data_IF_283241669675
#
_entry.id   IF_283241669675
#
_cell.length_a   1.000
_cell.length_b   1.000
_cell.length_c   1.000
_cell.angle_alpha   90.00
_cell.angle_beta   90.00
_cell.angle_gamma   90.00
#
_symmetry.space_group_name_H-M   'P 1'
#
loop_
_entity.id
_entity.type
_entity.pdbx_description
1 polymer ?
#
# COMPACT_ATOMS: atom_id res chain seq x y z
N UNK A 1 38.23 -41.73 26.86
CA UNK A 1 36.96 -40.79 26.88
C UNK A 1 37.29 -39.66 26.49
N UNK A 2 38.24 -39.07 26.02
CA UNK A 2 38.71 -38.21 25.28
C UNK A 2 38.44 -39.03 23.47
N UNK A 3 38.75 -40.05 23.31
CA UNK A 3 38.69 -40.36 21.88
C UNK A 3 37.37 -41.33 21.71
N UNK A 4 36.61 -40.75 22.80
CA UNK A 4 34.71 -41.47 22.25
C UNK A 4 33.94 -39.96 22.41
N UNK A 5 34.56 -39.07 22.96
CA UNK A 5 33.91 -37.53 22.99
C UNK A 5 34.17 -37.26 21.50
N UNK A 6 35.57 -37.26 20.95
CA UNK A 6 35.79 -36.82 19.45
C UNK A 6 34.67 -37.75 18.29
N UNK A 7 35.03 -38.49 18.71
CA UNK A 7 33.67 -39.99 17.64
C UNK A 7 32.94 -39.57 17.39
N UNK A 8 31.80 -39.53 18.53
CA UNK A 8 30.58 -38.72 18.75
C UNK A 8 30.24 -37.34 18.22
N UNK A 9 31.50 -36.55 18.18
CA UNK A 9 31.43 -35.09 18.02
C UNK A 9 31.50 -34.98 15.91
N UNK A 10 32.66 -36.07 15.76
CA UNK A 10 32.44 -36.47 14.29
C UNK A 10 31.50 -36.78 13.70
N UNK A 11 30.36 -38.00 14.20
CA UNK A 11 29.60 -38.58 13.77
C UNK A 11 28.38 -37.07 13.97
N UNK A 12 28.07 -36.50 15.55
CA UNK A 12 27.30 -35.59 15.40
C UNK A 12 27.71 -34.43 14.13
N UNK A 13 28.73 -33.87 13.75
CA UNK A 13 29.31 -32.80 12.83
C UNK A 13 28.80 -33.33 11.42
N UNK A 14 29.08 -35.09 11.14
CA UNK A 14 28.71 -35.45 9.85
C UNK A 14 27.06 -35.56 10.10
N UNK A 15 26.79 -35.75 10.64
CA UNK A 15 25.14 -35.71 10.65
C UNK A 15 24.16 -34.43 10.43
N UNK A 16 25.37 -33.49 11.17
CA UNK A 16 24.91 -31.91 10.87
C UNK A 16 25.39 -31.40 9.39
N UNK A 17 26.47 -32.07 8.83
CA UNK A 17 26.73 -31.72 7.61
C UNK A 17 25.86 -32.41 6.31
N UNK A 18 25.33 -33.45 7.21
CA UNK A 18 24.44 -33.84 6.19
C UNK A 18 22.44 -33.82 5.82
N UNK A 19 22.67 -33.20 6.95
CA UNK A 19 21.23 -32.40 7.46
C UNK A 19 20.97 -30.87 7.20
N UNK A 20 22.22 -30.01 7.04
CA UNK A 20 22.32 -28.64 7.03
C UNK A 20 22.14 -28.09 5.27
N UNK A 21 22.52 -28.86 4.61
CA UNK A 21 22.34 -27.69 3.49
C UNK A 21 21.05 -28.24 2.42
N UNK A 22 20.42 -29.45 2.72
CA UNK A 22 19.11 -29.48 2.33
C UNK A 22 17.22 -29.02 2.47
N UNK A 23 17.48 -29.22 3.98
CA UNK A 23 16.46 -28.71 4.83
C UNK A 23 16.60 -26.92 4.93
N UNK A 24 17.97 -26.32 5.22
CA UNK A 24 17.88 -25.30 5.47
C UNK A 24 17.86 -24.04 4.14
N UNK A 25 17.58 -24.48 3.01
CA UNK A 25 17.52 -24.33 1.70
C UNK A 25 15.91 -23.80 1.68
N UNK A 26 15.33 -24.73 1.99
CA UNK A 26 14.00 -25.15 1.76
C UNK A 26 12.65 -24.16 3.14
N UNK A 27 13.41 -24.09 4.24
CA UNK A 27 13.44 -23.40 5.22
C UNK A 27 13.17 -21.57 4.87
N UNK A 28 14.35 -21.46 4.53
CA UNK A 28 15.02 -20.10 4.11
C UNK A 28 14.08 -19.36 3.01
N UNK A 29 13.69 -20.23 1.64
CA UNK A 29 13.02 -19.54 0.57
C UNK A 29 11.47 -19.88 1.21
N UNK A 30 11.01 -20.49 1.63
CA UNK A 30 9.89 -20.42 2.42
C UNK A 30 9.29 -19.53 3.61
N UNK A 31 10.64 -19.17 4.33
CA UNK A 31 10.78 -18.19 5.13
C UNK A 31 10.58 -16.56 4.68
N UNK A 32 11.38 -16.78 3.62
CA UNK A 32 11.31 -15.33 2.79
C UNK A 32 10.06 -15.27 2.17
N UNK A 33 9.44 -16.23 1.78
CA UNK A 33 8.60 -15.94 0.91
C UNK A 33 7.50 -15.91 1.81
N UNK A 34 6.77 -16.60 3.16
CA UNK A 34 5.89 -16.17 3.98
C UNK A 34 6.24 -14.44 4.56
N UNK A 35 7.36 -14.23 4.52
CA UNK A 35 7.39 -12.97 4.70
C UNK A 35 7.22 -11.59 3.95
N UNK A 36 7.54 -11.95 2.49
CA UNK A 36 7.69 -11.06 1.13
C UNK A 36 6.15 -10.69 0.55
N UNK A 37 4.85 -11.37 1.21
CA UNK A 37 3.93 -11.02 0.26
C UNK A 37 2.22 -11.62 1.21
N UNK A 38 1.18 -10.46 1.28
CA UNK A 38 -0.03 -10.82 1.88
C UNK A 38 -0.45 -10.72 2.76
N UNK A 39 -2.13 -10.64 2.70
CA UNK A 39 -2.42 -9.66 3.73
C UNK A 39 -2.87 -10.34 5.42
N UNK A 40 -2.62 -9.90 6.36
CA UNK A 40 -3.25 -11.13 7.72
C UNK A 40 -4.86 -11.16 7.95
N UNK A 41 -4.97 -12.32 7.31
CA UNK A 41 -6.20 -13.37 7.82
C UNK A 41 -5.56 -14.24 7.72
N UNK A 42 -4.54 -15.09 8.55
CA UNK A 42 -4.02 -15.98 8.94
C UNK A 42 -2.89 -16.77 8.01
N UNK A 43 -1.58 -16.94 8.61
CA UNK A 43 -0.73 -17.46 8.17
C UNK A 43 -0.91 -18.89 7.22
N UNK A 44 -2.21 -19.23 6.97
CA UNK A 44 -2.35 -20.37 6.15
C UNK A 44 -2.45 -19.56 4.65
N UNK A 45 -3.76 -18.38 4.73
CA UNK A 45 -3.32 -17.46 3.79
C UNK A 45 -2.29 -16.90 3.30
N UNK A 46 -1.74 -16.49 4.04
CA UNK A 46 0.54 -16.29 3.88
C UNK A 46 1.28 -17.02 2.46
N UNK A 47 0.55 -18.63 3.13
CA UNK A 47 1.44 -19.61 2.85
C UNK A 47 1.17 -19.82 1.00
N UNK A 48 0.09 -19.71 1.30
CA UNK A 48 -0.94 -19.99 -0.08
C UNK A 48 -0.71 -18.97 -1.19
N UNK A 49 -0.81 -18.10 -0.72
CA UNK A 49 -0.48 -16.51 -1.76
C UNK A 49 1.15 -17.27 -1.98
N UNK A 50 2.33 -17.26 -1.36
CA UNK A 50 3.54 -17.72 -1.60
C UNK A 50 3.47 -18.89 -2.31
N UNK A 51 3.40 -19.88 -2.08
CA UNK A 51 3.19 -21.26 -2.84
C UNK A 51 2.69 -21.01 -4.48
N UNK A 52 1.65 -19.91 -4.39
CA UNK A 52 0.56 -19.83 -5.86
C UNK A 52 1.97 -18.65 -6.35
N UNK A 53 2.45 -17.83 -5.54
CA UNK A 53 3.25 -17.16 -6.71
C UNK A 53 5.02 -17.70 -7.51
N UNK A 54 5.41 -18.32 -6.54
CA UNK A 54 6.57 -19.24 -7.18
C UNK A 54 6.16 -20.17 -7.84
N UNK A 55 4.46 -21.00 -7.62
CA UNK A 55 4.49 -21.84 -8.83
C UNK A 55 3.85 -20.92 -10.17
N UNK A 56 3.20 -20.27 -10.17
CA UNK A 56 1.68 -19.57 -11.20
C UNK A 56 2.57 -17.98 -11.84
N UNK A 57 3.70 -17.18 -10.71
CA UNK A 57 3.80 -16.10 -11.47
C UNK A 57 5.51 -16.00 -11.15
N UNK A 58 6.26 -17.24 -11.15
CA UNK A 58 7.75 -16.94 -10.98
C UNK A 58 8.63 -16.57 -11.86
N UNK A 59 8.23 -16.05 -13.04
CA UNK A 59 8.91 -15.66 -14.26
C UNK A 59 9.13 -14.13 -13.90
N UNK A 60 7.58 -13.37 -13.57
CA UNK A 60 7.50 -12.26 -13.24
C UNK A 60 7.95 -11.69 -12.00
N UNK A 61 7.77 -12.94 -10.78
CA UNK A 61 8.25 -12.47 -9.43
C UNK A 61 10.23 -12.80 -9.56
N UNK A 62 10.37 -13.29 -10.35
CA UNK A 62 11.99 -13.42 -10.62
C UNK A 62 12.50 -12.14 -11.70
N UNK A 63 11.73 -11.47 -12.61
CA UNK A 63 11.87 -10.88 -13.01
C UNK A 63 11.93 -8.88 -11.98
N UNK A 64 10.94 -9.37 -11.14
CA UNK A 64 10.26 -7.72 -10.18
C UNK A 64 11.86 -8.06 -9.07
N UNK A 65 12.34 -9.35 -8.72
CA UNK A 65 13.22 -9.16 -7.80
C UNK A 65 14.52 -8.94 -8.40
N UNK A 66 14.57 -8.79 -9.53
CA UNK A 66 16.09 -8.35 -10.52
C UNK A 66 15.68 -6.91 -10.81
N UNK A 67 14.29 -6.36 -10.53
CA UNK A 67 14.29 -4.73 -10.78
C UNK A 67 14.49 -4.31 -9.40
N UNK A 68 15.55 -3.07 -9.05
CA UNK A 68 15.44 -2.64 -8.08
C UNK A 68 14.12 -1.77 -7.27
N UNK A 69 13.39 -1.08 -8.21
CA UNK A 69 12.13 -0.79 -7.66
C UNK A 69 11.30 -1.84 -7.55
N UNK A 70 11.08 -2.88 -7.98
CA UNK A 70 10.31 -3.82 -7.92
C UNK A 70 10.76 -4.57 -6.89
N UNK A 71 12.10 -4.65 -6.36
CA UNK A 71 12.08 -5.15 -5.21
C UNK A 71 12.05 -4.62 -3.76
N UNK A 72 12.39 -3.07 -4.02
CA UNK A 72 12.08 -1.98 -3.07
C UNK A 72 10.49 -1.94 -2.48
N UNK A 73 9.91 -2.21 -3.66
CA UNK A 73 8.28 -2.32 -3.56
C UNK A 73 7.98 -3.51 -3.03
N UNK A 74 8.30 -4.54 -2.77
CA UNK A 74 8.53 -6.09 -2.16
C UNK A 74 8.57 -5.51 -0.80
N UNK A 75 10.08 -5.20 -0.59
CA UNK A 75 10.55 -4.70 0.55
C UNK A 75 9.62 -3.97 1.59
N UNK A 76 9.03 -2.98 0.53
CA UNK A 76 8.53 -2.14 1.42
C UNK A 76 7.05 -2.86 2.01
N UNK A 77 6.24 -3.64 1.30
CA UNK A 77 5.17 -4.39 1.57
C UNK A 77 5.38 -4.96 2.73
N UNK A 78 6.64 -6.09 2.82
CA UNK A 78 7.18 -6.74 4.20
C UNK A 78 6.82 -6.24 5.20
N UNK A 79 7.21 -4.75 5.82
CA UNK A 79 7.13 -3.58 7.00
C UNK A 79 5.36 -3.17 6.65
N UNK A 80 4.54 -3.45 6.01
CA UNK A 80 3.69 -3.44 6.16
C UNK A 80 2.69 -4.04 7.35
N UNK A 81 3.23 -5.90 7.45
CA UNK A 81 2.39 -6.96 7.74
C UNK A 81 2.01 -6.89 8.99
N UNK A 82 0.84 -6.62 9.97
CA UNK A 82 0.61 -6.64 10.86
C UNK A 82 0.24 -5.79 11.98
N UNK A 83 0.52 -4.52 10.85
CA UNK A 83 0.34 -3.01 11.61
C UNK A 83 -0.95 -2.96 11.26
N UNK A 84 -1.86 -1.63 12.23
CA UNK A 84 -3.31 -1.66 11.99
C UNK A 84 -3.32 -0.66 10.85
N UNK A 85 -2.42 0.10 9.85
CA UNK A 85 -2.62 0.24 9.24
C UNK A 85 -2.27 -0.40 8.11
N UNK A 86 -2.08 -1.30 7.40
CA UNK A 86 -1.74 -2.46 6.84
C UNK A 86 -2.08 -2.26 5.64
N UNK A 87 -3.25 -1.97 5.29
CA UNK A 87 -3.99 -1.38 3.64
C UNK A 87 -3.36 -0.35 3.04
N UNK A 88 -3.09 0.90 4.24
CA UNK A 88 -2.90 2.02 3.55
C UNK A 88 -1.37 1.97 3.45
N UNK A 89 -0.89 1.60 4.30
CA UNK A 89 1.21 1.21 4.36
C UNK A 89 1.14 0.24 3.08
N UNK A 90 0.27 -0.63 2.20
CA UNK A 90 0.88 -1.38 1.46
C UNK A 90 0.56 -0.27 0.34
N UNK A 91 -0.39 0.30 0.31
CA UNK A 91 -0.89 1.67 -1.01
C UNK A 91 0.34 2.19 -1.05
N UNK A 92 0.85 2.80 -0.20
CA UNK A 92 1.58 3.42 -0.11
C UNK A 92 2.97 3.12 -0.76
N UNK A 93 3.34 1.82 -0.48
CA UNK A 93 4.19 1.28 -1.25
C UNK A 93 4.42 0.93 -2.95
N UNK A 94 3.28 0.69 -3.28
CA UNK A 94 2.68 0.57 -4.66
C UNK A 94 2.72 2.07 -5.47
N UNK A 95 2.63 2.76 -4.69
CA UNK A 95 2.41 4.19 -5.33
C UNK A 95 4.21 4.84 -5.20
N UNK A 96 5.24 4.37 -4.01
CA UNK A 96 6.43 5.01 -4.52
C UNK A 96 7.40 4.63 -5.31
N UNK A 97 6.96 2.83 -5.70
CA UNK A 97 7.76 2.29 -6.44
C UNK A 97 6.92 1.66 -7.74
N UNK A 98 5.93 2.42 -8.00
CA UNK A 98 5.03 1.48 -9.11
C UNK A 98 5.86 1.88 -10.63
N UNK A 99 6.17 0.87 -10.80
CA UNK A 99 7.05 0.33 -12.55
C UNK A 99 6.29 -0.36 -13.43
N UNK A 100 6.63 -0.15 -14.49
CA UNK A 100 5.92 -1.74 -15.78
C UNK A 100 6.09 -2.89 -15.12
N UNK A 101 7.31 -3.13 -14.53
CA UNK A 101 7.49 -4.49 -14.06
C UNK A 101 7.17 -4.78 -12.55
N UNK A 102 6.51 -3.82 -12.08
CA UNK A 102 5.67 -4.08 -10.94
C UNK A 102 3.99 -3.95 -11.52
N UNK A 103 3.82 -3.54 -12.38
CA UNK A 103 2.95 -4.20 -13.46
C UNK A 103 2.63 -5.38 -13.61
N UNK A 104 3.57 -5.29 -14.20
CA UNK A 104 3.68 -6.97 -14.98
C UNK A 104 3.34 -8.14 -13.89
N UNK A 105 4.27 -7.71 -12.70
CA UNK A 105 3.88 -8.70 -11.78
C UNK A 105 2.61 -8.83 -10.93
N UNK A 106 1.85 -7.46 -10.70
CA UNK A 106 0.59 -7.23 -9.95
C UNK A 106 -0.30 -7.97 -11.20
N UNK A 107 -0.03 -8.00 -12.63
CA UNK A 107 -1.07 -8.33 -13.26
C UNK A 107 -1.43 -10.13 -13.14
N UNK A 108 -0.25 -10.23 -13.08
CA UNK A 108 0.51 -11.86 -12.73
C UNK A 108 -0.40 -12.12 -11.32
N UNK A 109 -0.07 -12.03 -10.47
CA UNK A 109 -0.58 -11.82 -8.92
C UNK A 109 -1.99 -11.81 -8.66
N UNK A 110 -2.41 -10.85 -9.21
CA UNK A 110 -3.81 -10.42 -8.02
C UNK A 110 -4.67 -10.61 -9.80
N UNK A 111 -4.55 -10.03 -10.61
CA UNK A 111 -5.79 -10.47 -11.82
C UNK A 111 -5.54 -11.68 -12.55
N UNK A 112 -4.77 -12.22 -12.69
CA UNK A 112 -4.59 -13.42 -13.94
C UNK A 112 -4.70 -15.04 -12.93
N UNK A 113 -3.46 -15.18 -12.32
CA UNK A 113 -3.45 -16.13 -10.78
C UNK A 113 -4.60 -15.79 -9.93
N UNK A 114 -4.40 -14.82 -9.07
CA UNK A 114 -4.94 -14.89 -8.09
C UNK A 114 -4.75 -15.12 -7.11
N UNK A 115 -3.28 -14.69 -7.02
CA UNK A 115 -2.81 -15.29 -5.92
C UNK A 115 -3.04 -15.13 -4.60
N UNK A 116 -3.22 -13.64 -5.04
CA UNK A 116 -3.41 -12.57 -3.80
C UNK A 116 -4.97 -12.33 -4.05
N UNK A 117 -5.47 -12.70 -2.52
CA UNK A 117 -7.00 -12.98 -2.12
C UNK A 117 -7.48 -11.53 -2.39
N UNK A 118 -8.71 -11.08 -3.26
CA UNK A 118 -9.51 -9.93 -2.84
C UNK A 118 -9.84 -9.76 -1.45
N UNK A 119 -9.75 -8.52 -1.38
CA UNK A 119 -10.71 -7.82 0.17
C UNK A 119 -11.97 -8.04 -0.39
N UNK A 120 -12.66 -7.92 0.65
CA UNK A 120 -13.98 -8.04 0.27
C UNK A 120 -14.48 -6.64 0.70
N UNK A 121 -15.89 -6.22 0.11
CA UNK A 121 -16.42 -4.73 0.58
C UNK A 121 -17.06 -4.84 2.03
N UNK A 122 -16.69 -4.48 3.51
CA UNK A 122 -16.88 -4.29 4.65
C UNK A 122 -18.13 -3.74 4.96
N UNK A 123 -18.51 -2.55 3.66
CA UNK A 123 -19.92 -1.82 3.55
C UNK A 123 -19.18 -0.66 4.06
N UNK A 124 -18.52 -0.22 4.50
CA UNK A 124 -17.58 1.33 4.44
C UNK A 124 -18.10 2.17 3.37
N UNK A 125 -18.43 2.26 2.29
CA UNK A 125 -18.96 2.67 1.76
C UNK A 125 -19.80 2.65 0.70
N UNK A 126 -21.11 2.59 1.28
CA UNK A 126 -22.38 2.38 0.47
C UNK A 126 -22.84 2.99 -0.81
N UNK A 127 -23.66 2.33 -1.63
CA UNK A 127 -24.08 3.29 -2.09
C UNK A 127 -24.83 4.72 -1.79
N UNK A 128 -24.74 5.79 -2.20
CA UNK A 128 -26.00 6.58 -1.81
C UNK A 128 -27.40 6.73 -2.12
N UNK A 129 -28.25 6.96 -1.68
CA UNK A 129 -29.41 7.15 -1.59
C UNK A 129 -29.57 7.89 -2.63
N UNK A 130 -30.63 8.06 -3.78
CA UNK A 130 -30.83 8.57 -5.32
C UNK A 130 -31.35 9.73 -4.72
N UNK A 131 -31.89 10.01 -3.57
CA UNK A 131 -33.22 10.89 -3.05
C UNK A 131 -31.89 12.34 -2.69
N UNK A 132 -30.44 11.90 -2.20
CA UNK A 132 -29.60 13.16 -1.42
C UNK A 132 -28.59 13.45 -2.84
N UNK A 133 -28.86 12.73 -4.39
CA UNK A 133 -28.03 13.23 -5.61
C UNK A 133 -28.56 14.01 -6.15
N UNK A 134 -27.72 15.22 -6.35
CA UNK A 134 -28.20 15.92 -7.70
C UNK A 134 -28.96 16.01 -8.66
N UNK A 135 -30.26 16.81 -8.80
CA UNK A 135 -31.23 16.06 -9.68
C UNK A 135 -30.76 16.73 -11.01
N UNK A 136 -29.67 17.48 -11.32
CA UNK A 136 -29.52 17.94 -12.81
C UNK A 136 -27.92 18.29 -12.33
N UNK A 137 -27.02 18.04 -13.67
CA UNK A 137 -25.92 17.53 -13.61
C UNK A 137 -25.37 17.81 -15.02
N UNK A 138 -24.79 18.81 -15.09
CA UNK A 138 -24.63 19.05 -16.53
C UNK A 138 -23.10 18.97 -16.96
N UNK A 139 -22.58 17.95 -17.52
CA UNK A 139 -21.07 17.35 -17.36
C UNK A 139 -19.88 17.91 -18.20
N UNK A 140 -20.52 18.98 -19.62
CA UNK A 140 -20.07 19.99 -19.83
C UNK A 140 -19.58 21.31 -19.26
N UNK A 141 -20.36 21.37 -18.03
CA UNK A 141 -19.92 22.18 -17.10
C UNK A 141 -18.24 22.27 -16.07
N UNK A 142 -18.22 20.78 -15.88
CA UNK A 142 -17.29 19.93 -15.78
C UNK A 142 -15.79 20.36 -16.12
N UNK A 143 -16.25 21.14 -18.13
CA UNK A 143 -14.88 20.78 -18.44
C UNK A 143 -13.59 22.34 -17.72
N UNK A 144 -12.28 22.43 -18.14
CA UNK A 144 -11.23 22.75 -17.58
C UNK A 144 -10.90 22.45 -16.39
N UNK A 145 -9.81 22.91 -15.78
CA UNK A 145 -9.36 23.00 -14.41
C UNK A 145 -9.86 22.80 -13.54
N UNK A 146 -9.70 21.82 -12.41
CA UNK A 146 -9.98 21.61 -11.41
C UNK A 146 -9.43 21.23 -10.25
N UNK A 147 -9.10 21.30 -9.36
CA UNK A 147 -8.17 20.99 -7.65
C UNK A 147 -8.83 20.53 -6.68
N UNK A 148 -7.95 18.78 -6.26
CA UNK A 148 -9.07 18.47 -5.15
C UNK A 148 -8.32 19.64 -3.79
N UNK A 149 -9.49 19.96 -3.29
CA UNK A 149 -8.82 20.81 -1.92
C UNK A 149 -9.66 20.13 -0.69
N UNK A 150 -10.19 19.13 -1.28
CA UNK A 150 -10.11 17.75 0.43
C UNK A 150 -10.69 16.64 0.14
N UNK A 151 -10.01 15.87 0.70
CA UNK A 151 -10.66 14.22 0.70
C UNK A 151 -11.14 13.85 2.22
N UNK A 152 -11.74 12.71 1.75
CA UNK A 152 -12.18 12.24 3.09
C UNK A 152 -10.92 10.65 3.14
N UNK A 153 -10.79 10.34 2.40
CA UNK A 153 -9.76 8.73 2.32
C UNK A 153 -8.60 9.41 2.41
N UNK A 154 -7.57 9.53 3.73
CA UNK A 154 -6.41 10.19 2.83
C UNK A 154 -5.22 8.80 2.33
N UNK A 155 -5.76 7.54 1.99
CA UNK A 155 -5.31 6.74 1.08
C UNK A 155 -5.26 7.35 -0.51
N UNK A 156 -6.01 7.92 -0.74
CA UNK A 156 -6.55 8.08 -2.25
C UNK A 156 -7.14 9.50 -2.47
N UNK A 157 -7.67 10.25 -1.41
CA UNK A 157 -8.01 11.71 -1.46
C UNK A 157 -7.05 12.99 -1.23
N UNK A 158 -5.73 12.73 -0.82
CA UNK A 158 -4.93 13.64 0.00
C UNK A 158 -3.69 13.87 -0.46
N UNK A 159 -3.51 13.23 -1.68
CA UNK A 159 -2.36 13.87 -2.55
C UNK A 159 -2.07 15.37 -2.60
N UNK A 160 -0.47 15.59 -2.51
CA UNK A 160 -0.54 16.99 -2.84
C UNK A 160 -0.30 17.59 -4.34
N UNK A 161 -1.13 18.72 -4.51
CA UNK A 161 -1.11 19.33 -5.99
C UNK A 161 -1.80 18.46 -6.72
N UNK A 162 -3.39 18.28 -7.11
CA UNK A 162 -3.97 17.72 -7.41
C UNK A 162 -5.20 18.41 -8.36
N UNK A 163 -4.02 18.87 -9.09
CA UNK A 163 -4.62 19.59 -10.32
C UNK A 163 -5.33 18.72 -11.94
N UNK A 164 -6.47 18.45 -11.78
CA UNK A 164 -6.96 17.67 -12.84
C UNK A 164 -7.80 18.49 -13.72
N UNK A 165 -7.57 18.62 -15.18
CA UNK A 165 -8.36 19.12 -16.23
C UNK A 165 -9.30 18.05 -17.33
N UNK A 166 -10.27 18.02 -16.78
CA UNK A 166 -11.21 17.53 -17.47
C UNK A 166 -12.13 18.29 -18.75
N UNK A 167 -12.29 17.49 -19.67
CA UNK A 167 -12.89 17.91 -21.11
C UNK A 167 -14.21 16.66 -21.76
N UNK A 168 -14.66 17.25 -22.28
CA UNK A 168 -15.91 16.33 -22.46
C UNK A 168 -15.77 16.02 -24.25
N UNK A 169 -15.64 14.66 -23.99
CA UNK A 169 -14.88 13.80 -25.57
C UNK A 169 -16.17 12.91 -25.19
N UNK A 170 -17.16 13.09 -26.93
CA UNK A 170 -18.55 11.84 -27.34
C UNK A 170 -19.16 11.44 -26.18
N UNK A 171 -19.76 12.92 -25.36
CA UNK A 171 -20.54 13.09 -24.29
C UNK A 171 -19.99 12.08 -23.02
N UNK A 172 -18.94 11.46 -23.44
CA UNK A 172 -17.78 11.37 -21.82
C UNK A 172 -17.28 12.58 -20.90
N UNK A 173 -16.93 12.34 -19.80
CA UNK A 173 -16.38 12.86 -19.00
C UNK A 173 -14.80 12.67 -19.01
N UNK A 174 -14.08 13.09 -20.05
CA UNK A 174 -12.23 12.59 -19.97
C UNK A 174 -11.24 13.42 -18.75
N UNK A 175 -10.71 13.05 -17.68
CA UNK A 175 -10.24 13.46 -17.13
C UNK A 175 -8.89 13.17 -16.77
N UNK A 176 -8.05 14.28 -17.71
CA UNK A 176 -6.63 13.88 -17.17
C UNK A 176 -5.95 14.72 -15.83
N UNK A 177 -6.08 13.64 -14.60
CA UNK A 177 -5.25 13.59 -13.43
C UNK A 177 -4.07 13.84 -13.22
N UNK A 178 -3.24 14.71 -12.09
CA UNK A 178 -2.11 14.64 -11.83
C UNK A 178 -2.37 14.73 -10.21
N UNK A 179 -1.35 14.36 -9.80
CA UNK A 179 -0.74 14.21 -8.35
C UNK A 179 0.25 14.44 -7.54
N UNK A 180 0.98 14.46 -6.55
CA UNK A 180 1.99 14.63 -6.24
C UNK A 180 2.16 13.49 -5.19
N UNK A 181 2.84 12.47 -5.13
CA UNK A 181 3.61 11.94 -3.77
C UNK A 181 4.49 12.32 -3.55
N UNK A 182 4.59 12.75 -2.03
CA UNK A 182 5.74 13.40 -1.36
C UNK A 182 6.81 11.70 -1.01
N UNK A 183 7.86 12.03 -1.39
CA UNK A 183 8.81 11.27 -0.99
C UNK A 183 9.50 11.50 0.81
N UNK A 184 10.19 10.43 0.64
CA UNK A 184 10.65 10.54 2.33
C UNK A 184 12.04 11.50 2.54
N UNK A 185 12.68 12.26 1.78
CA UNK A 185 13.54 13.17 1.79
C UNK A 185 13.32 14.48 1.60
N UNK A 186 11.63 14.74 1.23
CA UNK A 186 10.82 15.93 1.16
C UNK A 186 10.44 16.19 0.00
N UNK A 187 11.15 15.17 -0.61
CA UNK A 187 10.75 15.30 -2.42
C UNK A 187 9.55 15.15 -2.86
N UNK A 188 9.41 14.89 -4.11
CA UNK A 188 7.87 14.08 -4.40
C UNK A 188 8.44 13.91 -5.98
N UNK A 189 7.23 12.73 -6.67
CA UNK A 189 7.08 12.46 -7.94
C UNK A 189 5.89 12.93 -8.52
N UNK A 190 5.31 13.26 -9.86
CA UNK A 190 4.24 13.38 -10.27
C UNK A 190 3.49 12.51 -10.92
N UNK A 191 2.53 11.88 -10.59
CA UNK A 191 1.41 10.88 -11.67
C UNK A 191 0.38 11.51 -12.20
N UNK A 192 0.55 10.84 -13.32
CA UNK A 192 -0.72 11.20 -14.22
C UNK A 192 -1.72 9.86 -14.71
N UNK A 193 -2.64 10.18 -14.51
CA UNK A 193 -3.36 8.87 -15.37
C UNK A 193 -4.96 9.86 -16.19
N UNK A 194 -5.32 8.99 -17.13
CA UNK A 194 -6.35 9.51 -17.62
C UNK A 194 -7.90 8.69 -17.55
N UNK A 195 -8.50 8.93 -16.92
CA UNK A 195 -9.86 8.33 -16.64
C UNK A 195 -10.99 9.28 -17.53
N UNK A 196 -12.07 7.88 -17.68
CA UNK A 196 -13.12 8.47 -18.54
C UNK A 196 -14.47 7.94 -18.16
N UNK A 197 -15.57 8.44 -17.60
CA UNK A 197 -16.86 8.82 -17.30
C UNK A 197 -18.14 8.65 -18.28
N UNK A 198 -18.82 8.12 -18.12
CA UNK A 198 -19.93 8.06 -18.75
C UNK A 198 -21.45 8.37 -17.67
N UNK A 199 -22.08 9.63 -17.73
CA UNK A 199 -23.38 9.58 -16.63
C UNK A 199 -24.10 9.03 -17.01
N UNK A 200 -25.02 8.82 -16.44
CA UNK A 200 -26.34 7.71 -16.20
C UNK A 200 -27.35 8.46 -16.83
N UNK A 201 -28.06 7.62 -17.61
CA UNK A 201 -28.98 8.75 -18.74
C UNK A 201 -30.20 8.96 -17.97
N UNK A 202 -30.49 8.37 -16.68
CA UNK A 202 -31.80 8.46 -15.57
C UNK A 202 -31.03 9.36 -14.32
N UNK A 203 -30.13 8.70 -14.40
CA UNK A 203 -29.69 9.93 -12.69
C UNK A 203 -28.44 11.15 -13.19
N UNK A 204 -28.76 12.06 -13.73
CA UNK A 204 -27.50 12.75 -14.05
C UNK A 204 -26.24 12.97 -13.10
N UNK A 205 -26.91 12.97 -11.83
CA UNK A 205 -25.83 12.83 -10.53
C UNK A 205 -24.79 11.74 -10.26
N UNK A 206 -24.92 10.88 -11.43
CA UNK A 206 -24.15 9.58 -11.30
C UNK A 206 -22.78 9.36 -12.70
N UNK A 207 -21.95 9.36 -12.40
CA UNK A 207 -21.18 9.26 -13.60
C UNK A 207 -20.35 8.03 -13.30
N UNK A 208 -19.86 6.55 -14.39
CA UNK A 208 -19.70 5.65 -14.42
C UNK A 208 -17.71 5.65 -15.27
N UNK A 209 -16.73 5.49 -14.26
CA UNK A 209 -15.95 4.88 -15.13
C UNK A 209 -15.67 3.47 -15.09
N UNK A 210 -16.11 2.80 -15.86
CA UNK A 210 -16.26 0.92 -15.70
C UNK A 210 -15.07 0.95 -17.15
N UNK A 211 -14.36 -0.89 -17.25
CA UNK A 211 -13.70 -1.22 -18.27
C UNK A 211 -12.19 -0.42 -18.41
N UNK A 212 -11.73 -0.64 -17.33
CA UNK A 212 -10.08 -0.34 -17.61
C UNK A 212 -9.48 -1.65 -17.53
N UNK A 213 -7.94 -1.04 -18.44
CA UNK A 213 -7.64 -2.39 -18.54
C UNK A 213 -6.45 -2.61 -17.63
N UNK A 214 -5.78 -1.99 -16.59
CA UNK A 214 -5.38 -2.17 -15.20
C UNK A 214 -5.99 -2.55 -14.31
N UNK A 215 -5.80 -3.61 -13.86
CA UNK A 215 -6.61 -4.24 -12.43
C UNK A 215 -8.21 -4.37 -12.90
N UNK A 216 -8.65 -4.32 -13.50
CA UNK A 216 -10.04 -4.20 -14.21
C UNK A 216 -10.84 -3.11 -12.88
N UNK A 217 -9.94 -2.06 -12.88
CA UNK A 217 -10.82 -1.56 -11.80
C UNK A 217 -12.37 -0.39 -12.43
N UNK A 218 -13.17 -0.57 -11.24
CA UNK A 218 -14.15 0.43 -12.04
C UNK A 218 -14.31 1.63 -10.56
N UNK A 219 -14.78 3.07 -11.13
CA UNK A 219 -14.91 3.95 -10.18
C UNK A 219 -16.23 4.74 -10.47
N UNK A 220 -17.06 4.35 -9.59
CA UNK A 220 -18.62 5.16 -9.82
C UNK A 220 -18.30 6.49 -8.44
N UNK A 221 -18.44 7.25 -9.64
CA UNK A 221 -19.19 8.45 -9.04
C UNK A 221 -20.43 9.23 -8.73
N UNK A 222 -20.61 9.59 -7.53
CA UNK A 222 -22.13 10.24 -7.00
C UNK A 222 -22.13 11.68 -6.61
N UNK A 223 -22.62 12.34 -7.04
CA UNK A 223 -22.37 13.81 -7.00
C UNK A 223 -23.48 14.27 -6.36
N UNK A 224 -23.21 14.83 -4.80
CA UNK A 224 -23.77 15.07 -3.84
C UNK A 224 -24.33 16.66 -3.78
N UNK A 225 -23.18 17.47 -3.77
CA UNK A 225 -23.39 18.71 -4.32
C UNK A 225 -22.72 19.08 -5.43
N UNK A 226 -23.26 20.36 -5.85
CA UNK A 226 -22.50 21.23 -6.79
C UNK A 226 -23.17 22.45 -7.15
N UNK A 227 -22.10 23.69 -7.39
CA UNK A 227 -22.02 24.72 -7.83
C UNK A 227 -21.41 25.01 -8.78
N UNK A 228 -22.01 25.52 -10.41
CA UNK A 228 -21.16 25.53 -11.39
C UNK A 228 -21.67 26.91 -12.32
N UNK A 229 -21.39 28.18 -11.92
CA UNK A 229 -22.09 29.38 -12.30
C UNK A 229 -20.59 30.24 -12.90
N UNK A 230 -19.29 29.48 -13.42
CA UNK A 230 -18.11 30.19 -13.86
C UNK A 230 -17.56 31.27 -12.65
N UNK A 231 -17.88 30.65 -11.60
CA UNK A 231 -17.46 31.59 -10.43
C UNK A 231 -15.76 30.99 -9.61
N UNK A 232 -14.97 31.46 -8.83
CA UNK A 232 -13.95 30.84 -8.40
C UNK A 232 -14.65 30.10 -7.11
N UNK A 233 -15.50 30.27 -6.38
CA UNK A 233 -16.21 29.38 -5.63
C UNK A 233 -17.32 28.28 -5.89
N UNK A 234 -16.96 27.79 -7.04
CA UNK A 234 -17.48 26.77 -7.84
C UNK A 234 -16.79 25.88 -7.16
N UNK A 235 -17.88 24.72 -7.13
CA UNK A 235 -17.42 23.22 -6.38
C UNK A 235 -18.22 22.26 -6.65
N UNK A 236 -17.64 20.82 -6.67
CA UNK A 236 -18.36 19.38 -6.87
C UNK A 236 -17.76 18.88 -5.89
N UNK A 237 -18.42 18.48 -5.01
CA UNK A 237 -18.83 17.28 -4.30
C UNK A 237 -18.87 15.88 -4.84
N UNK A 238 -18.15 15.25 -4.85
CA UNK A 238 -18.10 13.47 -5.31
C UNK A 238 -17.75 12.57 -4.32
N UNK A 239 -18.88 11.61 -3.97
CA UNK A 239 -18.78 10.21 -3.01
C UNK A 239 -18.19 9.75 -4.35
N UNK A 240 -17.24 8.63 -4.01
CA UNK A 240 -16.86 7.49 -5.55
C UNK A 240 -17.26 6.50 -4.18
N UNK A 241 -17.26 5.28 -5.17
CA UNK A 241 -17.22 4.15 -4.58
C UNK A 241 -16.42 3.10 -6.10
N UNK A 242 -15.80 2.25 -5.28
CA UNK A 242 -14.94 1.35 -6.45
C UNK A 242 -14.65 0.33 -6.18
N UNK A 243 -14.30 -0.52 -7.28
CA UNK A 243 -13.78 -2.43 -6.94
C UNK A 243 -12.56 -2.10 -8.02
N UNK A 244 -11.66 -3.24 -7.45
CA UNK A 244 -10.96 -3.79 -8.86
C UNK A 244 -10.65 -5.40 -8.23
N UNK A 245 -9.78 -6.10 -8.78
CA UNK A 245 -9.00 -7.39 -8.36
C UNK A 245 -8.50 -7.56 -7.39
N UNK A 246 -8.01 -6.53 -6.47
CA UNK A 246 -7.57 -6.27 -5.28
C UNK A 246 -8.42 -6.32 -3.98
N UNK A 247 -9.62 -5.18 -4.57
CA UNK A 247 -10.37 -4.91 -3.87
C UNK A 247 -11.77 -4.48 -3.68
N UNK A 248 -12.89 -4.74 -3.48
CA UNK A 248 -14.06 -4.88 -3.85
C UNK A 248 -15.16 -4.06 -3.09
N UNK A 249 -14.51 -2.58 -2.44
CA UNK A 249 -15.57 -1.64 -1.62
C UNK A 249 -14.24 -0.47 -1.11
N UNK A 250 -13.46 -0.48 -2.05
CA UNK A 250 -12.71 0.95 -1.88
C UNK A 250 -13.90 2.34 -1.96
N UNK A 251 -13.40 3.51 -1.47
CA UNK A 251 -14.47 4.70 -1.57
C UNK A 251 -13.95 5.45 -1.07
N UNK A 252 -14.32 7.14 -1.29
CA UNK A 252 -13.98 7.88 -0.20
C UNK A 252 -15.05 9.27 -0.78
N UNK A 253 -14.89 10.63 -0.46
CA UNK A 253 -15.15 11.68 -1.18
C UNK A 253 -14.76 12.58 -1.39
N UNK A 254 -14.55 13.37 -2.25
CA UNK A 254 -13.43 14.52 -2.70
C UNK A 254 -14.59 15.79 -2.93
N UNK A 255 -13.70 17.05 -2.63
CA UNK A 255 -14.30 18.32 -3.41
C UNK A 255 -13.05 18.87 -4.52
N UNK A 256 -13.63 19.12 -5.40
CA UNK A 256 -13.30 19.21 -6.87
C UNK A 256 -13.71 20.91 -6.49
N UNK A 257 -12.61 22.10 -6.75
CA UNK A 257 -12.75 23.53 -6.79
C UNK A 257 -12.15 23.91 -7.93
N UNK A 258 -12.77 25.17 -7.81
CA UNK A 258 -12.03 25.80 -9.40
C UNK A 258 -10.77 26.76 -8.64
N UNK A 259 -11.25 27.20 -7.49
CA UNK A 259 -9.85 27.35 -6.63
C UNK A 259 -8.92 26.57 -6.04
N UNK A 260 -7.54 26.48 -5.91
CA UNK A 260 -6.51 25.59 -5.56
C UNK A 260 -7.31 25.72 -3.98
N UNK A 261 -7.35 26.69 -3.19
CA UNK A 261 -7.82 26.88 -2.22
C UNK A 261 -9.37 26.30 -1.85
N UNK A 262 -9.64 25.62 -0.71
CA UNK A 262 -11.34 25.33 -0.28
C UNK A 262 -11.91 26.73 0.03
N UNK A 263 -12.98 27.09 -0.78
CA UNK A 263 -13.36 28.50 -0.39
C UNK A 263 -14.52 28.59 0.82
N UNK A 264 -14.20 29.05 2.22
CA UNK A 264 -14.76 28.84 2.84
C UNK A 264 -16.37 29.30 3.01
N UNK A 265 -16.44 29.73 1.72
CA UNK A 265 -18.20 30.61 1.07
C UNK A 265 -18.66 29.08 1.40
N UNK A 266 -18.41 27.79 0.76
CA UNK A 266 -18.69 26.94 0.59
C UNK A 266 -19.09 25.68 1.87
N UNK A 267 -18.46 25.88 2.53
CA UNK A 267 -18.65 24.85 3.79
C UNK A 267 -19.61 24.46 4.46
N UNK A 268 -20.51 25.66 4.92
CA UNK A 268 -22.01 25.00 4.70
C UNK A 268 -22.55 24.24 4.22
N UNK A 269 -22.46 23.99 2.76
CA UNK A 269 -22.58 23.33 1.88
C UNK A 269 -22.19 21.75 1.46
N UNK A 270 -21.37 22.04 1.73
CA UNK A 270 -20.14 20.53 2.36
C UNK A 270 -20.47 19.50 3.29
N UNK A 271 -20.67 20.33 4.62
CA UNK A 271 -21.38 20.12 5.44
C UNK A 271 -23.08 19.14 5.66
N UNK A 272 -23.47 19.95 4.94
CA UNK A 272 -24.44 19.39 5.08
C UNK A 272 -25.04 17.89 3.92
N UNK A 273 -24.02 18.25 2.87
CA UNK A 273 -23.69 17.09 1.79
C UNK A 273 -22.99 15.91 2.14
N UNK A 274 -22.48 16.39 3.18
CA UNK A 274 -21.43 14.74 3.79
C UNK A 274 -22.62 14.52 4.80
N UNK A 275 -23.12 15.31 5.39
CA UNK A 275 -24.12 14.51 6.73
C UNK A 275 -25.03 13.72 5.72
N UNK A 276 -25.93 13.99 4.63
CA UNK A 276 -27.18 13.02 4.01
C UNK A 276 -26.35 11.52 3.66
N UNK A 277 -25.16 11.97 3.43
CA UNK A 277 -24.70 10.42 3.50
C UNK A 277 -23.51 9.89 4.63
N UNK A 278 -24.15 10.32 6.03
CA UNK A 278 -23.86 9.69 7.27
C UNK A 278 -22.21 9.76 7.59
N UNK A 279 -21.63 10.98 6.27
CA UNK A 279 -20.12 11.57 6.95
C UNK A 279 -20.05 12.62 7.95
N UNK A 280 -18.94 12.96 8.47
CA UNK A 280 -18.76 14.34 8.90
C UNK A 280 -17.76 15.16 8.07
N UNK A 281 -18.34 16.15 7.51
CA UNK A 281 -17.54 16.68 6.81
C UNK A 281 -15.60 17.43 7.64
N UNK A 282 -15.77 17.51 9.17
CA UNK A 282 -14.80 17.74 9.84
C UNK A 282 -13.62 17.09 9.64
N UNK A 283 -14.02 15.98 9.38
CA UNK A 283 -12.82 14.62 8.84
C UNK A 283 -12.31 14.86 7.64
N UNK A 284 -12.59 15.33 6.77
CA UNK A 284 -11.74 16.04 5.62
C UNK A 284 -10.45 16.23 5.60
N UNK A 285 -9.31 16.08 5.03
CA UNK A 285 -8.51 16.59 5.46
C UNK A 285 -8.06 17.27 4.16
N UNK A 286 -7.59 18.39 4.61
CA UNK A 286 -6.74 20.07 3.43
C UNK A 286 -6.02 18.84 2.61
N UNK A 287 -5.86 19.15 1.04
CA UNK A 287 -4.54 18.99 0.56
C UNK A 287 -3.69 20.39 -0.19
N UNK A 288 -2.48 20.41 -0.26
CA UNK A 288 -2.19 21.21 -0.28
C UNK A 288 -2.27 21.66 -2.05
N UNK A 289 -2.31 22.52 -2.03
CA UNK A 289 -2.33 22.99 -3.71
C UNK A 289 -1.09 23.83 -4.47
N UNK A 290 -0.03 24.02 -3.25
CA UNK A 290 0.97 24.60 -3.99
C UNK A 290 1.80 23.95 -4.79
N UNK A 291 1.00 24.02 -5.94
CA UNK A 291 1.86 23.22 -7.28
C UNK A 291 3.34 23.89 -7.68
N UNK A 292 4.41 24.28 -7.19
CA UNK A 292 5.74 24.65 -7.46
C UNK A 292 6.88 23.41 -7.80
N UNK A 293 7.69 23.93 -8.43
CA UNK A 293 8.60 23.10 -8.69
C UNK A 293 9.65 22.17 -7.37
N UNK A 294 9.72 21.15 -7.97
CA UNK A 294 10.80 20.12 -6.98
C UNK A 294 11.29 21.26 -6.05
N UNK A 295 11.95 21.16 -4.42
CA UNK A 295 12.81 21.82 -3.71
C UNK A 295 13.96 20.96 -4.46
N UNK A 296 15.11 22.06 -4.52
CA UNK A 296 16.44 21.74 -4.42
C UNK A 296 16.92 20.23 -3.42
N UNK A 297 17.93 19.16 -3.63
CA UNK A 297 17.79 18.16 -2.85
C UNK A 297 18.74 18.62 -1.76
N UNK A 298 19.13 19.61 -1.75
CA UNK A 298 19.86 20.55 -0.07
C UNK A 298 19.08 20.80 0.52
N UNK A 299 18.15 21.48 0.07
CA UNK A 299 17.67 21.93 0.91
C UNK A 299 16.39 20.88 1.93
N UNK A 300 16.00 20.19 0.99
CA UNK A 300 15.06 18.97 1.60
C UNK A 300 16.31 17.98 2.50
N UNK A 301 17.67 17.54 1.59
CA UNK A 301 18.61 17.30 3.09
C UNK A 301 18.49 17.85 4.31
N UNK A 302 18.58 18.85 4.38
CA UNK A 302 18.72 19.71 5.56
C UNK A 302 16.96 19.90 6.12
N UNK A 303 16.39 19.86 5.54
CA UNK A 303 15.01 19.28 6.29
C UNK A 303 14.59 18.53 6.87
N UNK A 304 14.78 16.93 5.89
CA UNK A 304 15.14 15.60 6.55
C UNK A 304 15.64 15.81 8.17
N UNK A 305 17.20 16.33 7.82
CA UNK A 305 18.21 16.35 8.91
C UNK A 305 17.36 17.37 10.32
N UNK A 306 16.50 18.16 10.16
CA UNK A 306 15.87 18.80 11.18
C UNK A 306 14.92 18.24 11.43
N UNK A 307 14.04 17.40 10.87
CA UNK A 307 13.06 16.72 10.97
C UNK A 307 13.47 15.27 11.52
N UNK A 308 14.27 14.88 11.41
CA UNK A 308 15.00 13.06 12.46
C UNK A 308 15.17 14.12 13.08
N UNK A 309 16.28 14.85 13.81
CA UNK A 309 16.91 16.14 14.86
C UNK A 309 15.46 16.10 15.80
N UNK A 310 14.61 16.44 15.29
CA UNK A 310 13.30 16.50 16.33
C UNK A 310 12.81 15.53 16.85
N UNK A 311 12.65 14.83 15.90
CA UNK A 311 12.02 13.46 16.14
C UNK A 311 12.62 12.69 17.15
N UNK A 312 14.36 12.45 17.07
CA UNK A 312 15.04 11.86 18.21
C UNK A 312 14.92 12.87 19.33
N UNK A 313 14.82 14.04 19.33
CA UNK A 313 14.38 14.99 20.79
C UNK A 313 13.07 14.22 21.19
N UNK A 314 11.80 14.20 20.60
CA UNK A 314 11.19 14.22 21.07
C UNK A 314 10.79 12.53 21.55
N UNK A 315 11.42 11.58 20.44
CA UNK A 315 11.37 10.28 21.05
C UNK A 315 12.37 10.39 22.37
N UNK A 316 13.64 10.71 22.60
CA UNK A 316 14.26 10.96 23.88
C UNK A 316 13.65 11.82 25.35
N UNK A 317 12.83 12.30 24.57
CA UNK A 317 11.79 13.07 25.90
C UNK A 317 10.67 12.17 26.06
N UNK A 318 9.99 11.55 25.42
CA UNK A 318 9.16 9.74 26.13
C UNK A 318 10.17 9.15 26.45
N UNK A 319 11.04 8.77 26.05
CA UNK A 319 12.70 8.31 27.03
C UNK A 319 12.39 8.38 28.21
N UNK A 320 12.87 9.84 28.35
CA UNK A 320 13.18 10.40 29.57
C UNK A 320 12.09 10.73 30.75
N UNK A 321 10.84 10.68 30.07
CA UNK A 321 9.82 10.38 30.63
C UNK A 321 9.09 9.38 30.90
N UNK A 322 10.06 7.77 30.30
CA UNK A 322 9.55 6.26 30.83
C UNK A 322 10.83 6.14 32.00
N UNK A 323 12.13 6.85 31.82
CA UNK A 323 13.59 6.48 32.44
C UNK A 323 13.35 6.79 34.37
N UNK A 324 12.21 7.18 34.18
CA UNK A 324 12.04 7.39 36.08
C UNK A 324 11.77 6.10 37.04
N UNK A 325 11.26 4.74 35.80
CA UNK A 325 10.35 3.89 36.51
C UNK A 325 11.51 2.74 35.53
N UNK A 326 12.72 2.46 35.43
CA UNK A 326 13.29 1.24 34.56
C UNK A 326 15.00 0.98 35.02
N UNK A 327 15.53 0.84 35.73
CA UNK A 327 17.18 0.76 35.84
C UNK A 327 17.31 -1.28 36.05
N UNK A 328 15.42 -1.89 35.83
CA UNK A 328 15.43 -3.42 36.18
C UNK A 328 14.82 -4.11 34.67
N UNK A 329 14.77 -3.48 33.55
CA UNK A 329 14.03 -3.74 32.74
C UNK A 329 14.68 -4.59 31.03
N UNK A 330 16.01 -4.17 31.35
CA UNK A 330 17.11 -4.23 30.35
C UNK A 330 17.56 -5.62 30.46
N UNK A 331 17.48 -6.74 31.07
CA UNK A 331 17.09 -8.14 31.43
C UNK A 331 16.33 -9.41 30.92
N UNK A 332 15.34 -8.53 30.97
CA UNK A 332 13.81 -8.73 30.52
C UNK A 332 13.65 -8.68 29.30
N UNK A 333 13.91 -7.66 29.07
CA UNK A 333 13.40 -7.71 26.81
C UNK A 333 14.54 -8.43 26.56
N UNK A 334 15.88 -8.79 26.73
CA UNK A 334 16.80 -9.92 25.74
C UNK A 334 16.43 -11.20 26.54
N UNK A 335 15.24 -11.68 27.36
CA UNK A 335 14.89 -12.82 27.89
C UNK A 335 13.49 -12.98 27.10
N UNK A 336 12.62 -12.03 26.94
CA UNK A 336 11.47 -12.10 25.83
C UNK A 336 11.76 -11.76 24.26
N UNK A 337 12.82 -11.28 23.69
CA UNK A 337 13.39 -11.56 22.60
C UNK A 337 13.92 -12.78 21.96
N UNK A 338 14.44 -13.76 23.22
CA UNK A 338 15.06 -14.67 23.21
C UNK A 338 13.76 -15.96 23.16
N UNK A 339 12.71 -15.92 23.91
CA UNK A 339 11.29 -16.10 24.19
C UNK A 339 10.71 -16.35 23.21
N UNK A 340 10.53 -15.17 22.30
CA UNK A 340 9.98 -14.74 20.47
C UNK A 340 10.60 -15.78 19.57
N UNK A 341 11.84 -15.58 19.74
CA UNK A 341 12.67 -16.57 18.61
C UNK A 341 12.18 -17.88 18.68
N UNK A 342 11.93 -18.66 20.35
CA UNK A 342 11.88 -20.16 20.44
C UNK A 342 10.24 -20.23 20.12
N UNK A 343 9.40 -19.30 20.23
CA UNK A 343 8.10 -19.41 19.75
C UNK A 343 8.15 -19.74 18.07
N UNK A 344 8.79 -18.87 17.51
CA UNK A 344 9.11 -18.35 16.15
C UNK A 344 10.26 -19.98 15.30
N UNK A 345 10.46 -20.86 16.45
CA UNK A 345 10.55 -21.94 15.78
C UNK A 345 9.64 -23.17 16.26
N UNK A 346 8.49 -22.84 16.99
CA UNK A 346 7.63 -23.65 17.82
C UNK A 346 6.98 -23.67 16.44
N UNK A 347 6.40 -22.47 15.79
CA UNK A 347 5.62 -22.23 15.23
C UNK A 347 6.00 -23.18 13.65
N UNK A 348 7.38 -22.67 13.04
CA UNK A 348 7.91 -23.46 12.26
C UNK A 348 7.47 -25.31 12.24
N UNK A 349 7.68 -25.67 13.52
CA UNK A 349 7.49 -27.03 13.45
C UNK A 349 5.71 -27.59 13.59
N UNK A 350 5.08 -26.06 13.75
CA UNK A 350 3.54 -26.44 13.89
C UNK A 350 3.48 -26.95 12.97
N UNK A 351 3.59 -25.91 11.99
CA UNK A 351 3.77 -25.48 10.30
C UNK A 351 3.67 -26.64 10.02
N UNK A 352 4.90 -27.02 9.69
CA UNK A 352 5.45 -27.89 9.11
C UNK A 352 4.84 -29.66 9.17
N UNK A 353 4.24 -30.01 10.69
CA UNK A 353 3.16 -30.71 10.73
C UNK A 353 1.29 -30.45 10.77
N UNK A 354 1.59 -29.57 10.24
CA UNK A 354 0.07 -29.14 9.47
C UNK A 354 0.03 -29.31 7.78
N UNK A 355 1.52 -29.82 6.77
CA UNK A 355 1.17 -29.69 5.82
C UNK A 355 0.47 -31.29 5.44
N UNK A 356 -0.16 -31.21 4.03
CA UNK A 356 -0.01 -32.60 3.61
C UNK A 356 0.45 -33.30 2.70
N UNK A 357 0.54 -34.25 1.91
CA UNK A 357 1.90 -34.82 1.13
C UNK A 357 2.23 -34.72 0.14
N UNK A 358 0.83 -33.67 -0.29
CA UNK A 358 0.76 -33.08 -2.00
C UNK A 358 1.80 -31.52 -1.83
N UNK A 359 1.28 -31.12 -0.42
CA UNK A 359 2.78 -29.96 -0.58
C UNK A 359 3.32 -30.19 -0.29
N UNK A 360 4.01 -31.35 0.66
CA UNK A 360 5.55 -31.46 0.82
C UNK A 360 6.20 -32.26 -0.53
N UNK A 361 5.74 -32.34 -1.54
CA UNK A 361 5.63 -33.35 -2.87
C UNK A 361 6.32 -31.73 -3.91
N UNK A 362 5.73 -30.85 -3.71
CA UNK A 362 6.10 -29.95 -4.58
C UNK A 362 6.98 -29.22 -4.28
N UNK A 363 7.23 -29.23 -2.80
CA UNK A 363 8.39 -28.42 -2.33
C UNK A 363 9.63 -28.99 -2.74
N UNK A 364 9.72 -30.21 -3.24
CA UNK A 364 10.82 -30.87 -3.69
C UNK A 364 11.14 -31.14 -5.20
N UNK A 365 10.67 -30.27 -5.83
CA UNK A 365 10.91 -30.16 -7.59
C UNK A 365 11.26 -29.10 -7.94
N UNK A 366 11.23 -28.08 -6.92
CA UNK A 366 11.94 -26.87 -7.21
C UNK A 366 13.11 -26.18 -7.12
N UNK A 367 14.69 -27.27 -7.13
CA UNK A 367 15.87 -26.99 -7.07
C UNK A 367 16.15 -25.61 -7.57
N UNK A 368 16.52 -24.72 -6.63
CA UNK A 368 17.43 -23.87 -6.78
C UNK A 368 18.68 -23.83 -5.86
N UNK A 369 19.98 -22.93 -6.20
CA UNK A 369 20.68 -22.86 -5.35
C UNK A 369 20.97 -21.24 -4.48
N UNK A 370 21.21 -22.12 -2.95
CA UNK A 370 20.95 -20.91 -2.17
C UNK A 370 22.42 -19.72 -2.41
N UNK A 371 23.06 -19.88 -3.20
CA UNK A 371 24.27 -18.88 -3.94
C UNK A 371 23.62 -18.01 -4.72
N UNK A 372 22.45 -18.20 -5.30
CA UNK A 372 22.20 -17.24 -6.36
C UNK A 372 21.31 -16.42 -5.82
N UNK A 373 20.27 -17.07 -4.34
CA UNK A 373 19.54 -16.44 -3.43
C UNK A 373 20.09 -15.42 -2.59
N UNK A 374 21.36 -15.56 -1.99
CA UNK A 374 22.09 -14.46 -1.28
C UNK A 374 22.97 -13.74 -2.31
N UNK A 375 22.99 -13.76 -3.74
CA UNK A 375 23.37 -13.05 -4.44
C UNK A 375 21.90 -11.69 -4.42
N UNK A 376 21.03 -12.57 -4.85
CA UNK A 376 20.02 -11.60 -4.53
C UNK A 376 19.05 -10.66 -3.54
N UNK A 377 19.81 -11.09 -2.54
CA UNK A 377 19.48 -10.31 -0.56
C UNK A 377 20.69 -9.80 -0.26
N UNK A 378 21.61 -10.06 -0.51
CA UNK A 378 22.93 -9.95 0.30
C UNK A 378 23.67 -8.24 0.24
N UNK A 379 23.49 -7.32 -0.76
CA UNK A 379 24.18 -6.37 -1.07
C UNK A 379 23.71 -5.19 -0.97
N UNK A 380 22.42 -4.40 -0.04
CA UNK A 380 21.42 -3.29 0.57
C UNK A 380 21.52 -3.21 1.84
N UNK A 381 22.62 -3.63 2.53
CA UNK A 381 22.65 -2.81 3.92
C UNK A 381 23.98 -2.90 4.13
N UNK A 382 24.64 -1.39 3.93
CA UNK A 382 25.68 -0.47 4.50
C UNK A 382 25.28 -0.64 6.22
N UNK A 383 25.53 -1.95 6.61
CA UNK A 383 25.88 -2.04 8.09
C UNK A 383 26.74 -0.73 8.20
N UNK A 384 26.13 0.25 8.97
CA UNK A 384 27.78 1.36 9.64
C UNK A 384 28.10 0.50 10.76
N UNK A 385 29.75 0.26 10.33
CA UNK A 385 30.08 0.01 11.46
C UNK A 385 30.04 1.31 12.22
N UNK A 386 29.37 1.03 13.61
CA UNK A 386 29.21 2.32 14.72
C UNK A 386 30.73 1.57 15.52
N UNK A 387 31.94 2.47 15.57
CA UNK A 387 32.80 2.34 16.35
C UNK A 387 32.60 4.07 17.76
#
# INVERSE_FOLDING_TARGET
MKRVINFLLEEASSFIKEWSQLHFMKVAGLLACTFMIMPSANAADALKTCTCLLKECRVELAKCIGNPSCAANIACLQTCNNRPDETECQIKCGDLFENSVVDEFNECAVSRKKCVPKKSDVGEFPIPDPAVLVKSFDIEKFNGKWFITSGLNPTFDTFDCQLHEFHTESSKLVGNLSWRIRTLDGGFFTRSAVQKFVQDPNQPGILYNHDNDYLHYQDDWYILSSKMENKPDDYIFVYYRGRNDAWDGYGGAVIYTRSSVLPASIVPDLEKAAASVGRDFSKFIRTDNTCGPEPPLVERLEKTLEEGEKNIIEEVKQIEGEVEKVEQTELTLLQKLAEGFNELKQDEENFLRGLSKEEMDILSELKMEAGEVEKLFGQTLPLRKLR
#
